data_IF_208286934674
#
_entry.id   IF_208286934674
#
_cell.length_a   1.000
_cell.length_b   1.000
_cell.length_c   1.000
_cell.angle_alpha   90.00
_cell.angle_beta   90.00
_cell.angle_gamma   90.00
#
_symmetry.space_group_name_H-M   'P 1'
#
loop_
_entity.id
_entity.type
_entity.pdbx_description
1 polymer ?
#
# COMPACT_ATOMS: atom_id res chain seq x y z
N UNK A 1 30.71 -21.15 7.49
CA UNK A 1 31.95 -20.44 8.11
C UNK A 1 31.25 -20.06 9.43
N UNK A 2 31.55 -20.48 10.91
CA UNK A 2 30.78 -19.67 12.10
C UNK A 2 30.65 -18.35 11.77
N UNK A 3 29.73 -17.72 12.11
CA UNK A 3 29.81 -16.29 11.63
C UNK A 3 30.51 -15.53 12.86
N UNK A 4 31.24 -14.48 13.30
CA UNK A 4 31.67 -13.30 14.43
C UNK A 4 30.77 -13.56 15.00
N UNK A 5 30.99 -13.26 15.79
CA UNK A 5 30.06 -12.92 17.47
C UNK A 5 30.58 -11.22 17.96
N UNK A 6 29.60 -10.47 18.81
CA UNK A 6 30.32 -9.49 19.63
C UNK A 6 31.25 -10.40 20.72
N UNK A 7 31.25 -11.71 21.08
CA UNK A 7 31.32 -12.23 21.99
C UNK A 7 33.35 -12.53 21.77
N UNK A 8 33.03 -13.30 20.42
CA UNK A 8 34.77 -13.94 20.25
C UNK A 8 35.47 -12.27 19.88
N UNK A 9 34.83 -10.93 19.47
CA UNK A 9 35.43 -9.92 19.35
C UNK A 9 35.91 -9.46 20.82
N UNK A 10 35.01 -9.62 21.83
CA UNK A 10 35.20 -9.17 23.29
C UNK A 10 36.44 -10.21 24.20
N UNK A 11 36.15 -11.28 23.71
CA UNK A 11 37.63 -12.38 24.14
C UNK A 11 38.94 -12.15 23.04
N UNK A 12 38.53 -11.19 21.53
CA UNK A 12 39.83 -11.53 21.18
C UNK A 12 40.64 -9.90 21.57
N UNK A 13 39.83 -9.12 22.02
CA UNK A 13 40.32 -7.63 22.84
C UNK A 13 40.30 -8.20 24.67
N UNK A 14 40.23 -9.15 24.60
CA UNK A 14 40.14 -9.10 26.39
C UNK A 14 39.71 -8.34 27.15
N UNK A 15 38.28 -8.04 26.56
CA UNK A 15 37.60 -7.05 27.49
C UNK A 15 36.35 -7.44 27.28
N UNK A 16 35.47 -6.78 28.28
CA UNK A 16 33.94 -7.65 28.26
C UNK A 16 33.22 -6.71 27.36
N UNK A 17 31.86 -7.71 26.74
CA UNK A 17 30.82 -7.65 25.84
C UNK A 17 30.77 -5.74 25.96
N UNK A 18 30.05 -5.38 27.31
CA UNK A 18 29.88 -4.22 27.05
C UNK A 18 30.70 -3.09 26.70
N UNK A 19 32.08 -3.40 27.07
CA UNK A 19 33.13 -2.49 27.03
C UNK A 19 32.92 -2.83 25.27
N UNK A 20 33.38 -3.56 24.36
CA UNK A 20 32.93 -3.61 23.05
C UNK A 20 31.90 -2.70 22.57
N UNK A 21 30.34 -3.01 23.17
CA UNK A 21 29.29 -2.20 22.67
C UNK A 21 29.45 -0.54 22.75
N UNK A 22 29.89 -0.10 23.97
CA UNK A 22 30.43 1.10 24.18
C UNK A 22 31.71 1.84 23.00
N UNK A 23 32.50 1.12 22.36
CA UNK A 23 33.59 1.05 21.63
C UNK A 23 32.74 1.50 20.12
N UNK A 24 31.83 0.80 19.99
CA UNK A 24 31.01 0.69 18.66
C UNK A 24 29.97 1.76 18.43
N UNK A 25 29.71 2.48 19.25
CA UNK A 25 28.68 3.65 19.81
C UNK A 25 29.28 4.72 20.05
N UNK A 26 30.49 4.88 19.79
CA UNK A 26 31.54 6.17 20.36
C UNK A 26 30.91 6.67 21.43
N UNK A 27 30.36 6.32 22.52
CA UNK A 27 30.42 6.61 23.96
C UNK A 27 31.71 7.48 24.75
N UNK A 28 30.84 8.21 25.41
CA UNK A 28 32.48 9.11 26.19
C UNK A 28 32.87 8.32 27.12
N UNK A 29 32.58 7.46 27.79
CA UNK A 29 33.46 6.97 29.01
C UNK A 29 34.38 6.19 28.35
N UNK A 30 34.72 5.49 27.05
CA UNK A 30 35.81 4.58 26.72
C UNK A 30 36.64 5.55 26.45
N UNK A 31 38.00 4.88 26.94
CA UNK A 31 39.41 5.43 26.48
C UNK A 31 39.70 5.37 25.11
N UNK A 32 40.39 6.13 24.46
CA UNK A 32 40.75 5.96 23.08
C UNK A 32 41.09 5.39 22.61
N UNK A 33 42.09 4.91 23.30
CA UNK A 33 43.01 3.47 23.17
C UNK A 33 42.53 2.12 23.00
N UNK A 34 41.48 2.03 23.87
CA UNK A 34 41.10 0.90 23.66
C UNK A 34 39.77 0.95 23.19
N UNK A 35 39.14 2.11 22.76
CA UNK A 35 37.88 1.87 21.54
C UNK A 35 39.10 2.12 20.27
N UNK A 36 40.43 2.90 19.82
CA UNK A 36 40.84 1.89 18.71
C UNK A 36 41.27 0.63 18.58
N UNK A 37 41.48 -0.09 19.35
CA UNK A 37 42.22 -1.53 19.69
C UNK A 37 40.86 -2.54 19.35
N UNK A 38 39.57 -1.99 19.89
CA UNK A 38 38.79 -2.53 19.40
C UNK A 38 38.09 -3.00 17.75
N UNK A 39 37.89 -1.43 17.63
CA UNK A 39 37.19 -1.08 16.53
C UNK A 39 38.64 -1.35 15.08
N UNK A 40 39.90 -1.76 15.29
CA UNK A 40 40.92 -2.86 14.36
C UNK A 40 40.28 -3.96 14.67
N UNK A 41 40.53 -4.70 15.53
CA UNK A 41 40.03 -5.67 15.79
C UNK A 41 38.47 -6.00 14.60
N UNK A 42 37.37 -5.49 14.55
CA UNK A 42 36.04 -5.44 14.18
C UNK A 42 36.35 -5.37 13.11
N UNK A 43 37.42 -4.18 12.02
CA UNK A 43 37.63 -4.16 10.88
C UNK A 43 38.26 -5.43 10.36
N UNK A 44 39.24 -5.85 11.35
CA UNK A 44 40.12 -7.29 11.04
C UNK A 44 39.49 -8.42 10.52
N UNK A 45 38.17 -8.24 11.42
CA UNK A 45 37.54 -9.84 12.03
C UNK A 45 36.14 -9.95 10.91
N UNK A 46 36.25 -8.85 10.52
CA UNK A 46 35.00 -8.73 8.95
C UNK A 46 33.63 -9.14 10.05
N UNK A 47 33.35 -8.41 11.19
CA UNK A 47 32.49 -8.26 12.21
C UNK A 47 31.24 -7.57 11.79
N UNK A 48 30.15 -7.60 11.59
CA UNK A 48 29.32 -7.31 11.49
C UNK A 48 27.85 -7.28 12.15
N UNK A 49 28.10 -5.96 12.82
CA UNK A 49 27.05 -5.98 14.31
C UNK A 49 25.49 -5.95 13.89
N UNK A 50 24.96 -7.60 14.47
CA UNK A 50 23.79 -7.78 14.45
C UNK A 50 22.91 -7.22 15.18
N UNK A 51 22.33 -6.00 14.41
CA UNK A 51 21.12 -5.03 14.86
C UNK A 51 19.70 -6.10 15.48
N UNK A 52 19.31 -6.78 14.93
CA UNK A 52 18.25 -8.15 15.44
C UNK A 52 18.61 -8.35 16.82
N UNK A 53 19.56 -9.03 17.47
CA UNK A 53 19.96 -9.17 18.01
C UNK A 53 20.11 -8.35 19.02
N UNK A 54 20.66 -6.61 19.03
CA UNK A 54 20.53 -5.70 19.68
C UNK A 54 19.21 -5.02 19.65
N UNK A 55 17.96 -5.50 19.09
CA UNK A 55 17.01 -4.62 19.01
C UNK A 55 16.13 -5.78 20.04
N UNK A 56 16.06 -6.88 20.00
CA UNK A 56 15.51 -7.78 20.95
C UNK A 56 15.99 -7.96 22.60
N UNK A 57 17.46 -7.06 22.72
CA UNK A 57 17.46 -6.61 23.85
C UNK A 57 17.21 -5.39 24.40
N UNK A 58 16.71 -4.30 23.58
CA UNK A 58 15.95 -3.38 24.23
C UNK A 58 14.24 -3.72 24.36
N UNK A 59 14.01 -3.14 25.72
CA UNK A 59 12.33 -3.66 26.01
C UNK A 59 11.81 -2.27 25.54
N UNK A 60 12.13 -1.51 24.60
CA UNK A 60 11.31 -0.42 23.85
C UNK A 60 12.30 -0.38 22.45
N UNK A 61 11.55 -1.32 21.68
CA UNK A 61 11.70 -1.80 19.98
C UNK A 61 10.94 -0.25 19.23
N UNK A 62 11.38 0.54 19.18
CA UNK A 62 10.67 1.11 17.98
C UNK A 62 10.29 0.86 16.92
N UNK A 63 9.37 0.39 16.61
CA UNK A 63 9.03 -0.30 15.23
C UNK A 63 7.59 0.28 14.92
N UNK A 64 7.42 0.06 13.61
CA UNK A 64 5.94 0.24 13.19
C UNK A 64 6.34 -0.96 12.10
N UNK A 65 4.72 -1.64 11.73
CA UNK A 65 4.17 -2.05 10.62
C UNK A 65 3.78 -1.53 9.80
N UNK A 66 3.46 -1.78 8.24
CA UNK A 66 3.12 -1.56 7.28
C UNK A 66 2.14 -2.68 6.68
N UNK A 67 1.22 -2.75 7.22
CA UNK A 67 0.12 -4.10 6.52
C UNK A 67 -0.17 -4.09 4.82
N UNK A 68 0.51 -4.52 4.25
CA UNK A 68 -0.35 -4.23 2.95
C UNK A 68 -1.13 -5.40 2.09
N UNK A 69 -2.13 -5.19 1.75
CA UNK A 69 -3.03 -6.14 0.60
C UNK A 69 -3.49 -5.52 0.02
N UNK A 70 -3.13 -6.62 -1.00
CA UNK A 70 -3.21 -5.66 -2.60
C UNK A 70 -1.60 -5.06 -3.27
N UNK A 71 -0.17 -6.10 -2.68
CA UNK A 71 1.17 -5.40 -3.22
C UNK A 71 0.96 -5.90 -4.40
N UNK A 72 0.11 -6.14 -5.59
CA UNK A 72 0.39 -6.16 -7.21
C UNK A 72 -0.53 -4.71 -7.24
N UNK A 73 -0.46 -4.00 -6.38
CA UNK A 73 -1.11 -3.00 -7.13
C UNK A 73 0.12 -2.14 -7.05
N UNK A 74 0.98 -1.15 -8.41
CA UNK A 74 1.93 -0.53 -7.85
C UNK A 74 1.91 1.17 -7.44
N UNK A 75 0.98 0.98 -7.46
CA UNK A 75 0.79 2.45 -6.17
C UNK A 75 0.90 2.51 -4.71
N UNK A 76 0.78 1.29 -4.16
CA UNK A 76 1.17 1.28 -3.11
C UNK A 76 2.99 1.30 -2.89
N UNK A 77 3.79 0.58 -3.79
CA UNK A 77 5.36 0.95 -3.88
C UNK A 77 6.02 2.21 -3.30
N UNK A 78 5.03 3.37 -4.10
CA UNK A 78 5.44 4.69 -3.97
C UNK A 78 4.76 5.26 -1.95
N UNK A 79 3.63 4.94 -2.30
CA UNK A 79 3.37 5.06 -0.83
C UNK A 79 3.75 4.42 0.26
N UNK A 80 4.58 3.32 0.23
CA UNK A 80 5.55 2.58 1.20
C UNK A 80 6.76 3.33 1.09
N UNK A 81 7.54 3.93 -0.02
CA UNK A 81 8.70 4.38 -0.03
C UNK A 81 8.98 5.88 1.02
N UNK A 82 7.77 6.20 0.79
CA UNK A 82 7.03 7.91 1.52
C UNK A 82 7.42 7.38 2.94
N UNK A 83 6.88 6.68 3.50
CA UNK A 83 6.08 6.41 4.89
C UNK A 83 7.57 6.23 5.41
N UNK A 84 8.30 4.71 4.57
CA UNK A 84 9.55 4.59 5.32
C UNK A 84 10.41 5.62 5.36
N UNK A 85 10.44 6.75 5.08
CA UNK A 85 11.44 7.86 5.07
C UNK A 85 11.52 8.44 6.52
N UNK A 86 9.77 8.94 6.43
CA UNK A 86 9.27 9.84 7.44
C UNK A 86 9.02 8.74 8.92
N UNK A 87 9.25 7.18 8.70
CA UNK A 87 9.70 6.54 10.09
C UNK A 87 10.59 6.61 10.04
N UNK A 88 11.67 6.67 9.09
CA UNK A 88 13.10 6.66 9.34
C UNK A 88 13.91 7.89 10.03
N UNK A 89 13.11 8.83 9.39
CA UNK A 89 13.61 10.15 9.63
C UNK A 89 12.84 10.28 11.59
N UNK A 90 11.80 9.72 11.89
CA UNK A 90 11.42 9.50 13.58
C UNK A 90 12.19 8.14 14.19
N UNK A 91 13.23 7.64 13.57
CA UNK A 91 14.29 6.91 14.18
C UNK A 91 13.20 5.30 14.48
N UNK A 92 12.25 4.97 13.87
CA UNK A 92 11.68 3.59 14.14
C UNK A 92 12.14 2.62 12.73
N UNK A 93 12.10 1.48 12.99
CA UNK A 93 12.42 0.65 12.65
C UNK A 93 10.82 0.56 11.26
N UNK A 94 11.28 0.45 10.36
CA UNK A 94 9.63 -0.13 9.14
C UNK A 94 9.40 -1.60 9.25
N UNK A 95 8.98 -2.08 8.95
CA UNK A 95 8.54 -4.13 8.75
C UNK A 95 7.75 -3.68 7.76
N UNK A 96 7.52 -4.29 6.63
CA UNK A 96 7.01 -3.88 5.32
C UNK A 96 6.00 -5.78 5.60
N UNK A 97 4.80 -5.94 6.01
CA UNK A 97 4.15 -7.29 6.29
C UNK A 97 3.21 -7.21 4.53
N UNK A 98 2.97 -8.42 4.04
CA UNK A 98 2.25 -8.82 3.09
C UNK A 98 0.85 -9.48 3.61
N UNK A 99 -0.25 -8.43 3.34
CA UNK A 99 -1.70 -9.68 3.93
C UNK A 99 -1.66 -10.25 2.89
N UNK A 100 -2.31 -11.92 3.16
CA UNK A 100 -2.89 -12.17 1.56
C UNK A 100 -3.85 -11.56 1.29
N UNK A 101 -4.56 -12.15 0.05
CA UNK A 101 -5.55 -11.55 -0.07
C UNK A 101 -6.44 -12.20 0.16
N UNK A 102 -7.13 -13.60 0.91
CA UNK A 102 -7.38 -14.22 1.62
C UNK A 102 -7.92 -14.02 3.35
N UNK A 103 -6.61 -13.15 3.53
CA UNK A 103 -6.52 -13.26 5.23
C UNK A 103 -7.18 -11.95 5.69
N UNK A 104 -7.40 -12.31 6.52
CA UNK A 104 -8.02 -10.83 7.24
C UNK A 104 -7.17 -10.10 8.40
N UNK A 105 -6.68 -8.73 7.52
CA UNK A 105 -6.02 -7.40 7.57
C UNK A 105 -5.59 -7.65 9.40
N UNK A 106 -6.98 -6.99 10.06
CA UNK A 106 -7.27 -7.62 11.60
C UNK A 106 -6.41 -8.26 12.26
N UNK A 107 -6.44 -10.11 11.73
CA UNK A 107 -6.16 -11.18 12.58
C UNK A 107 -4.59 -10.86 12.40
N UNK A 108 -4.48 -10.89 11.15
CA UNK A 108 -2.63 -10.81 10.91
C UNK A 108 -1.95 -9.07 11.61
N UNK A 109 -2.45 -8.36 11.84
CA UNK A 109 -2.24 -7.30 12.81
C UNK A 109 -2.00 -7.48 14.08
N UNK A 110 -2.46 -8.00 14.80
CA UNK A 110 -3.08 -8.63 16.53
C UNK A 110 -1.76 -9.67 16.40
N UNK A 111 -1.52 -10.67 15.02
CA UNK A 111 -0.33 -11.69 15.38
C UNK A 111 0.96 -10.93 14.96
N UNK A 112 1.58 -9.47 14.58
CA UNK A 112 2.86 -9.56 13.98
C UNK A 112 2.72 -8.35 15.31
N UNK A 113 1.77 -7.65 15.90
CA UNK A 113 2.25 -7.30 16.46
C UNK A 113 2.49 -7.92 18.16
N UNK A 114 2.26 -8.87 18.46
CA UNK A 114 2.72 -9.96 19.42
C UNK A 114 3.99 -10.42 19.43
N UNK A 115 4.23 -10.72 18.15
CA UNK A 115 5.53 -11.11 17.45
C UNK A 115 6.39 -10.62 17.26
N UNK A 116 6.53 -8.94 16.84
CA UNK A 116 7.24 -7.98 16.49
C UNK A 116 7.17 -6.84 17.67
N UNK A 117 6.38 -6.79 18.81
CA UNK A 117 6.76 -5.53 19.81
C UNK A 117 5.84 -4.21 19.03
N UNK A 118 5.32 -4.13 18.18
CA UNK A 118 5.13 -2.97 17.56
C UNK A 118 4.91 -1.88 18.32
N UNK A 119 5.06 -0.11 17.70
CA UNK A 119 4.60 0.94 18.70
C UNK A 119 3.20 0.70 17.83
N UNK A 120 2.55 1.21 16.55
CA UNK A 120 1.56 1.63 15.56
C UNK A 120 1.91 0.45 14.13
N UNK A 121 0.99 0.57 13.61
CA UNK A 121 0.37 -0.05 12.71
C UNK A 121 -0.04 0.73 11.34
N UNK A 122 0.22 0.71 9.97
CA UNK A 122 -0.19 1.68 8.85
C UNK A 122 -0.83 0.11 8.02
N UNK A 123 -2.67 0.40 7.85
CA UNK A 123 -2.65 -0.64 6.86
C UNK A 123 -2.78 -0.38 5.21
N UNK A 124 -2.45 -0.48 4.46
CA UNK A 124 -2.55 0.16 2.95
C UNK A 124 -3.57 -0.99 2.24
N UNK A 125 -4.33 -1.02 1.70
CA UNK A 125 -5.10 -1.31 0.70
C UNK A 125 -6.43 -2.26 1.77
N UNK A 126 -6.60 -3.18 1.09
CA UNK A 126 -7.68 -4.19 1.86
C UNK A 126 -9.03 -3.57 1.95
N UNK A 127 -9.80 -4.44 2.79
CA UNK A 127 -11.56 -4.44 2.88
C UNK A 127 -11.82 -3.93 4.40
N UNK A 128 -11.75 -2.58 4.99
CA UNK A 128 -12.06 -2.08 6.32
C UNK A 128 -13.39 -1.98 6.39
N UNK A 129 -14.46 -3.00 6.31
CA UNK A 129 -15.66 -3.33 6.57
C UNK A 129 -15.46 -4.20 8.29
N UNK A 130 -14.80 -4.22 8.28
CA UNK A 130 -14.70 -5.16 9.82
C UNK A 130 -15.19 -4.21 11.49
N UNK A 131 -16.10 -5.34 12.10
CA UNK A 131 -16.97 -4.61 13.25
C UNK A 131 -15.39 -4.09 13.98
N UNK A 132 -16.44 -2.84 14.79
CA UNK A 132 -15.72 -2.07 15.56
C UNK A 132 -15.17 -2.99 16.71
N UNK A 133 -15.78 -3.95 17.48
CA UNK A 133 -15.00 -4.74 18.03
C UNK A 133 -13.70 -5.36 17.68
N UNK A 134 -13.75 -5.83 16.70
CA UNK A 134 -12.52 -6.81 16.18
C UNK A 134 -11.67 -5.74 15.68
N UNK A 135 -11.65 -4.76 15.47
CA UNK A 135 -10.82 -3.64 15.24
C UNK A 135 -10.12 -2.67 16.47
N UNK A 136 -11.02 -3.18 17.60
CA UNK A 136 -10.68 -2.91 19.14
C UNK A 136 -9.72 -3.95 19.51
N UNK A 137 -9.60 -4.87 19.43
CA UNK A 137 -8.76 -6.22 19.45
C UNK A 137 -7.31 -5.77 19.10
N UNK A 138 -6.86 -4.69 18.50
CA UNK A 138 -5.40 -4.56 17.82
C UNK A 138 -5.00 -3.55 19.01
N UNK A 139 -3.88 -3.69 19.83
CA UNK A 139 -3.51 -3.31 21.12
C UNK A 139 -2.37 -2.34 21.07
N UNK A 140 -2.68 -1.80 19.85
CA UNK A 140 -1.36 -0.74 19.23
C UNK A 140 -2.25 0.55 18.32
N UNK A 141 -1.80 1.75 18.18
CA UNK A 141 -2.42 3.01 17.38
C UNK A 141 -2.16 2.18 16.19
N UNK A 142 -3.35 2.43 15.25
CA UNK A 142 -3.14 2.29 13.66
C UNK A 142 -4.05 3.40 13.21
N UNK A 143 -3.77 3.51 11.39
CA UNK A 143 -4.07 4.30 10.61
C UNK A 143 -4.58 3.25 9.20
N UNK A 144 -5.92 3.73 8.93
CA UNK A 144 -5.94 2.74 7.83
C UNK A 144 -5.82 3.90 6.54
N UNK A 145 -4.67 3.73 5.26
CA UNK A 145 -4.75 4.37 4.44
C UNK A 145 -5.55 4.09 3.00
N UNK A 146 -5.54 4.85 2.53
CA UNK A 146 -6.29 4.68 1.15
C UNK A 146 -7.64 4.02 1.06
N UNK A 147 -8.04 4.05 1.75
CA UNK A 147 -9.43 3.55 2.56
C UNK A 147 -9.88 4.87 3.34
N UNK A 148 -11.30 4.76 3.03
CA UNK A 148 -11.74 5.78 4.28
C UNK A 148 -13.12 4.94 4.83
N UNK A 149 -12.24 5.49 6.17
CA UNK A 149 -13.16 4.95 7.28
C UNK A 149 -14.44 5.06 7.02
N UNK A 150 -15.00 3.68 6.95
CA UNK A 150 -16.33 3.15 6.65
C UNK A 150 -16.88 3.44 8.19
N UNK A 151 -17.56 4.11 8.65
CA UNK A 151 -18.48 4.00 10.20
C UNK A 151 -19.69 3.00 10.21
N UNK A 152 -19.72 1.92 10.84
CA UNK A 152 -20.64 1.17 11.26
C UNK A 152 -21.74 1.82 12.24
N UNK A 153 -21.11 2.70 12.60
CA UNK A 153 -21.74 3.65 14.03
C UNK A 153 -20.93 3.33 15.23
N UNK A 154 -20.00 2.99 15.43
CA UNK A 154 -18.93 2.89 16.39
C UNK A 154 -18.02 4.37 16.17
N UNK A 155 -17.17 4.42 16.87
CA UNK A 155 -15.86 5.44 16.99
C UNK A 155 -14.88 5.47 15.64
N UNK A 156 -14.86 6.80 14.75
CA UNK A 156 -14.99 6.83 13.82
C UNK A 156 -12.79 6.05 13.91
N UNK A 157 -12.68 5.31 13.02
CA UNK A 157 -11.16 4.67 13.13
C UNK A 157 -10.09 5.77 12.24
N UNK A 158 -8.85 6.06 12.92
CA UNK A 158 -8.47 7.37 11.94
C UNK A 158 -7.57 6.79 10.69
N UNK A 159 -8.03 7.25 9.68
CA UNK A 159 -8.01 7.12 8.31
C UNK A 159 -7.58 8.61 6.88
N UNK A 160 -6.42 7.93 5.70
CA UNK A 160 -6.32 9.14 5.35
C UNK A 160 -6.83 8.22 4.09
N UNK A 161 -7.62 8.68 2.76
CA UNK A 161 -7.89 8.61 1.52
C UNK A 161 -8.17 9.72 0.89
N UNK A 162 -8.17 9.80 -0.32
CA UNK A 162 -9.22 10.58 -1.45
C UNK A 162 -10.86 10.28 -1.24
N UNK A 163 -11.60 11.00 -2.20
CA UNK A 163 -12.78 10.57 -1.77
C UNK A 163 -12.85 9.74 -3.37
N UNK A 164 -12.68 8.43 -3.36
CA UNK A 164 -12.86 7.23 -4.39
C UNK A 164 -14.72 8.13 -4.79
N UNK A 165 -15.61 8.25 -4.24
CA UNK A 165 -16.83 8.51 -5.23
C UNK A 165 -16.52 9.29 -6.24
N UNK A 166 -16.02 10.96 -5.50
CA UNK A 166 -16.41 12.18 -6.18
C UNK A 166 -14.95 12.23 -7.23
N UNK A 167 -13.96 11.15 -6.87
CA UNK A 167 -13.31 11.41 -7.99
C UNK A 167 -13.51 10.57 -9.22
N UNK A 168 -13.68 9.15 -8.81
CA UNK A 168 -14.61 8.40 -9.82
C UNK A 168 -15.72 9.26 -10.85
N UNK A 169 -16.43 9.65 -9.96
CA UNK A 169 -17.26 10.56 -10.83
C UNK A 169 -16.66 11.27 -11.86
N UNK A 170 -15.81 12.27 -11.41
CA UNK A 170 -15.02 12.91 -12.29
C UNK A 170 -14.28 12.50 -13.61
N UNK A 171 -14.08 11.33 -13.31
CA UNK A 171 -13.34 10.39 -14.47
C UNK A 171 -14.41 9.88 -15.82
N UNK A 172 -15.44 9.12 -15.33
CA UNK A 172 -17.01 9.10 -15.85
C UNK A 172 -17.44 10.18 -16.47
N UNK A 173 -17.41 11.47 -15.65
CA UNK A 173 -18.17 12.58 -16.32
C UNK A 173 -17.34 13.61 -17.39
N UNK A 174 -16.29 13.27 -17.17
CA UNK A 174 -15.18 13.37 -18.36
C UNK A 174 -15.16 12.88 -19.74
N UNK A 175 -15.21 11.31 -19.01
CA UNK A 175 -15.52 10.60 -20.66
C UNK A 175 -17.03 10.87 -21.49
N UNK A 176 -18.00 10.66 -20.50
CA UNK A 176 -19.48 11.81 -21.13
C UNK A 176 -19.19 12.75 -21.70
N UNK A 177 -18.48 13.52 -21.01
CA UNK A 177 -17.96 15.12 -21.48
C UNK A 177 -17.79 14.92 -23.29
N UNK A 178 -16.65 14.03 -23.04
CA UNK A 178 -16.22 13.75 -24.52
C UNK A 178 -17.20 12.87 -25.80
N UNK A 179 -17.87 12.74 -25.15
CA UNK A 179 -19.56 12.52 -26.15
C UNK A 179 -19.57 10.28 -25.75
N UNK A 180 -18.70 9.94 -25.10
CA UNK A 180 -18.77 8.15 -24.84
C UNK A 180 -20.20 8.08 -24.16
N UNK A 181 -20.88 6.96 -25.04
CA UNK A 181 -22.52 6.78 -24.09
C UNK A 181 -22.46 5.40 -24.33
N UNK A 182 -21.49 4.56 -24.53
CA UNK A 182 -21.37 3.17 -23.95
C UNK A 182 -20.01 2.92 -23.44
N UNK A 183 -20.16 3.31 -22.25
CA UNK A 183 -18.37 2.91 -21.34
C UNK A 183 -18.35 1.85 -20.28
N UNK A 184 -17.71 0.96 -20.79
CA UNK A 184 -17.34 -0.55 -19.78
C UNK A 184 -16.28 -0.37 -18.54
N UNK A 185 -16.76 -0.66 -17.51
CA UNK A 185 -16.15 -0.41 -16.21
C UNK A 185 -15.82 -2.06 -15.89
N UNK A 186 -14.49 -2.05 -15.42
CA UNK A 186 -13.54 -3.07 -14.81
C UNK A 186 -13.73 -2.66 -13.30
N UNK A 187 -14.49 -3.49 -12.71
CA UNK A 187 -14.51 -2.94 -10.97
C UNK A 187 -14.05 -4.14 -10.24
N UNK A 188 -14.31 -3.71 -8.61
CA UNK A 188 -14.05 -4.96 -8.04
C UNK A 188 -15.09 -6.05 -7.57
N UNK A 189 -15.18 -6.52 -6.94
CA UNK A 189 -15.89 -8.01 -7.10
C UNK A 189 -17.48 -7.44 -6.73
N UNK A 190 -18.70 -8.45 -6.99
CA UNK A 190 -19.77 -7.73 -6.87
C UNK A 190 -20.37 -7.33 -5.40
N UNK A 191 -19.90 -8.82 -4.05
CA UNK A 191 -20.02 -8.06 -3.01
C UNK A 191 -18.95 -7.36 -2.09
N UNK A 192 -17.85 -6.43 -2.87
CA UNK A 192 -17.78 -5.30 -2.34
C UNK A 192 -18.34 -4.16 -2.10
N UNK A 193 -17.55 -3.41 -0.57
CA UNK A 193 -18.40 -2.98 0.12
C UNK A 193 -17.63 -1.26 0.03
N UNK A 194 -16.78 -2.07 -0.02
CA UNK A 194 -15.60 -1.00 0.51
C UNK A 194 -15.55 0.16 -1.16
N UNK A 195 -13.79 0.38 -1.71
CA UNK A 195 -14.13 1.85 -2.75
C UNK A 195 -14.28 1.32 -3.98
N UNK A 196 -14.14 -0.19 -4.15
CA UNK A 196 -14.89 -0.87 -5.04
C UNK A 196 -16.30 -0.26 -5.54
N UNK A 197 -16.76 -0.63 -4.57
CA UNK A 197 -18.25 -0.17 -4.55
C UNK A 197 -18.35 1.27 -4.76
N UNK A 198 -18.01 2.27 -4.34
CA UNK A 198 -17.87 3.68 -4.28
C UNK A 198 -17.23 3.98 -5.62
N UNK A 199 -16.44 4.06 -6.32
CA UNK A 199 -15.99 4.03 -7.40
C UNK A 199 -17.32 3.66 -8.99
N UNK A 200 -17.90 2.19 -8.47
CA UNK A 200 -18.95 1.42 -9.53
C UNK A 200 -20.22 2.74 -9.08
N UNK A 201 -20.62 3.11 -7.65
CA UNK A 201 -21.58 4.02 -7.16
C UNK A 201 -21.67 5.40 -8.46
N UNK A 202 -20.22 6.00 -8.03
CA UNK A 202 -19.94 6.91 -8.94
C UNK A 202 -19.91 6.88 -10.52
N UNK A 203 -19.91 5.79 -11.34
CA UNK A 203 -20.01 5.27 -12.45
C UNK A 203 -21.27 5.59 -12.55
N UNK A 204 -22.35 5.04 -11.68
CA UNK A 204 -23.86 4.98 -12.03
C UNK A 204 -23.96 6.03 -12.01
N UNK A 205 -23.94 7.06 -10.90
CA UNK A 205 -24.31 8.11 -10.78
C UNK A 205 -23.88 9.66 -12.59
N UNK A 206 -22.76 9.18 -12.37
CA UNK A 206 -21.73 10.08 -13.79
C UNK A 206 -22.82 9.67 -15.00
N UNK A 207 -23.23 8.30 -15.40
CA UNK A 207 -24.30 8.15 -16.34
C UNK A 207 -25.81 8.86 -16.33
N UNK A 208 -26.22 8.54 -14.82
CA UNK A 208 -27.65 9.23 -14.69
C UNK A 208 -27.71 10.52 -14.99
N UNK A 209 -26.56 11.26 -14.33
CA UNK A 209 -26.66 12.67 -14.93
C UNK A 209 -26.50 13.15 -16.59
N UNK A 210 -25.58 12.27 -16.76
CA UNK A 210 -25.91 12.63 -18.18
C UNK A 210 -26.60 12.07 -19.29
N UNK A 211 -27.59 11.44 -18.46
CA UNK A 211 -28.71 10.53 -19.33
C UNK A 211 -28.74 9.50 -19.93
N UNK A 212 -27.67 9.07 -19.85
CA UNK A 212 -27.15 7.51 -20.00
C UNK A 212 -27.85 6.50 -19.25
N UNK A 213 -28.43 5.57 -20.09
CA UNK A 213 -29.01 4.46 -19.10
C UNK A 213 -28.17 3.22 -18.47
N UNK A 214 -27.83 3.18 -17.30
CA UNK A 214 -26.85 2.13 -16.88
C UNK A 214 -27.76 0.64 -17.23
N UNK A 215 -26.45 0.23 -17.78
CA UNK A 215 -26.40 -0.95 -18.92
C UNK A 215 -25.13 -1.60 -17.69
N UNK A 216 -25.87 -3.22 -17.21
CA UNK A 216 -25.44 -4.08 -16.05
C UNK A 216 -24.08 -5.11 -17.27
N UNK A 217 -25.06 -5.08 -18.48
CA UNK A 217 -23.43 -5.60 -19.62
C UNK A 217 -22.36 -4.95 -19.94
N UNK A 218 -22.52 -3.92 -19.53
CA UNK A 218 -21.13 -3.18 -19.27
C UNK A 218 -20.44 -2.93 -18.33
N UNK A 219 -20.57 -4.06 -17.22
CA UNK A 219 -20.39 -3.51 -15.94
C UNK A 219 -19.62 -5.17 -15.80
N UNK A 220 -18.26 -5.49 -15.46
CA UNK A 220 -17.61 -6.38 -15.37
C UNK A 220 -16.68 -6.35 -14.18
N UNK A 221 -16.85 -7.33 -13.60
CA UNK A 221 -16.71 -7.42 -12.01
C UNK A 221 -15.17 -8.63 -11.33
N UNK A 222 -13.94 -7.69 -10.85
CA UNK A 222 -12.99 -8.85 -10.67
C UNK A 222 -13.90 -10.37 -9.99
N UNK A 223 -13.44 -11.13 -9.75
CA UNK A 223 -13.59 -12.48 -8.64
C UNK A 223 -13.09 -12.48 -7.57
N UNK A 224 -13.20 -12.77 -6.58
CA UNK A 224 -12.38 -12.86 -5.14
C UNK A 224 -11.00 -13.70 -5.38
N UNK A 225 -10.79 -13.69 -6.14
CA UNK A 225 -9.43 -14.59 -6.49
C UNK A 225 -8.56 -13.02 -7.22
N UNK A 226 -8.87 -12.14 -8.09
CA UNK A 226 -8.43 -11.73 -8.71
C UNK A 226 -7.57 -10.28 -7.97
N UNK A 227 -7.07 -9.75 -8.41
CA UNK A 227 -5.98 -8.70 -7.85
C UNK A 227 -5.89 -7.58 -8.45
N UNK A 228 -5.97 -6.63 -8.15
CA UNK A 228 -5.33 -5.23 -9.13
C UNK A 228 -4.15 -4.71 -9.74
N UNK A 229 -4.00 -6.11 -10.52
CA UNK A 229 -3.22 -6.33 -11.86
C UNK A 229 -3.39 -6.01 -12.95
N UNK A 230 -1.89 -6.07 -13.99
CA UNK A 230 -1.98 -6.26 -15.35
C UNK A 230 -2.85 -7.39 -15.96
N UNK A 231 -2.34 -8.71 -15.11
CA UNK A 231 -3.10 -10.08 -15.55
C UNK A 231 -4.37 -10.10 -15.46
N UNK A 232 -5.30 -9.37 -14.60
CA UNK A 232 -6.51 -9.39 -14.15
C UNK A 232 -7.36 -8.54 -15.38
N UNK A 233 -6.54 -7.44 -15.63
CA UNK A 233 -7.14 -6.33 -16.64
C UNK A 233 -7.36 -7.07 -17.50
N UNK A 234 -6.13 -7.77 -18.28
CA UNK A 234 -6.22 -8.17 -19.32
C UNK A 234 -7.17 -9.35 -19.66
N UNK A 235 -7.00 -10.29 -18.43
CA UNK A 235 -8.04 -11.57 -18.71
C UNK A 235 -9.74 -11.50 -18.66
N UNK A 236 -9.98 -10.13 -17.86
CA UNK A 236 -11.08 -9.58 -17.93
C UNK A 236 -11.70 -8.88 -19.28
N UNK A 237 -10.50 -8.20 -19.84
CA UNK A 237 -10.84 -7.77 -21.22
C UNK A 237 -11.42 -8.14 -22.20
N UNK A 238 -9.85 -9.75 -22.45
CA UNK A 238 -10.19 -10.82 -23.31
C UNK A 238 -11.96 -10.95 -23.34
N UNK A 239 -12.46 -11.48 -21.60
CA UNK A 239 -13.84 -11.96 -22.05
C UNK A 239 -14.75 -11.08 -22.09
N UNK A 240 -14.32 -9.70 -22.01
CA UNK A 240 -15.75 -8.57 -22.89
C UNK A 240 -15.78 -8.89 -24.33
N UNK A 241 -14.37 -9.15 -24.90
CA UNK A 241 -14.12 -8.68 -26.34
C UNK A 241 -14.67 -10.04 -27.06
N UNK A 242 -14.88 -11.57 -26.13
CA UNK A 242 -15.42 -12.83 -26.36
C UNK A 242 -16.79 -12.50 -26.63
N UNK A 243 -17.48 -11.23 -25.60
CA UNK A 243 -18.86 -11.47 -25.11
C UNK A 243 -19.36 -10.27 -26.52
N UNK A 244 -18.90 -9.96 -27.69
CA UNK A 244 -18.85 -8.90 -28.69
C UNK A 244 -19.99 -7.87 -28.15
N UNK A 245 -19.60 -7.42 -26.99
CA UNK A 245 -19.84 -6.29 -26.02
C UNK A 245 -20.02 -4.70 -27.22
N UNK A 246 -20.64 -4.01 -27.17
CA UNK A 246 -19.95 -2.45 -27.91
C UNK A 246 -19.87 -1.84 -27.09
N UNK A 247 -18.27 -1.08 -26.64
CA UNK A 247 -18.74 0.23 -26.21
C UNK A 247 -17.56 0.81 -26.67
N UNK A 248 -17.65 2.35 -26.22
CA UNK A 248 -16.42 3.10 -27.03
C UNK A 248 -15.31 4.15 -25.97
N UNK A 249 -15.44 3.20 -24.90
CA UNK A 249 -14.51 3.82 -23.80
C UNK A 249 -14.66 2.51 -22.81
N UNK A 250 -13.33 2.65 -22.17
CA UNK A 250 -13.19 1.37 -20.58
C UNK A 250 -12.69 2.15 -19.86
N UNK A 251 -13.30 2.53 -18.38
CA UNK A 251 -13.04 3.06 -16.95
C UNK A 251 -12.44 1.98 -16.37
N UNK A 252 -11.39 1.22 -16.20
CA UNK A 252 -10.45 0.83 -15.47
C UNK A 252 -10.40 1.16 -13.57
N UNK A 253 -11.15 0.82 -12.59
CA UNK A 253 -10.81 1.32 -11.52
C UNK A 253 -9.81 1.34 -10.79
N UNK A 254 -8.39 0.68 -11.60
CA UNK A 254 -6.85 0.79 -11.35
C UNK A 254 -5.93 0.82 -12.83
N UNK A 255 -4.84 1.84 -12.58
CA UNK A 255 -4.15 1.52 -13.72
C UNK A 255 -3.41 0.48 -14.33
N UNK A 256 -3.22 -0.20 -13.20
CA UNK A 256 -2.87 -1.33 -13.38
C UNK A 256 -3.87 -2.47 -14.38
N UNK A 257 -5.12 -2.48 -14.33
CA UNK A 257 -5.99 -2.89 -14.96
C UNK A 257 -6.04 -2.03 -16.11
N UNK A 258 -6.09 -0.68 -16.39
CA UNK A 258 -6.17 -0.31 -17.29
C UNK A 258 -4.71 -0.32 -18.35
N UNK A 259 -3.80 -0.58 -18.38
CA UNK A 259 -2.58 -1.15 -18.69
C UNK A 259 -2.80 -2.82 -19.30
N UNK A 260 -3.14 -3.40 -18.22
CA UNK A 260 -3.65 -4.81 -18.95
C UNK A 260 -4.92 -4.74 -19.80
N UNK A 261 -5.85 -4.37 -19.88
CA UNK A 261 -6.95 -3.95 -20.98
C UNK A 261 -6.44 -3.43 -22.48
N UNK A 262 -5.21 -2.36 -22.50
CA UNK A 262 -4.75 -1.87 -23.42
C UNK A 262 -4.28 -3.28 -24.31
N UNK A 263 -3.23 -3.98 -23.35
CA UNK A 263 -2.57 -5.20 -24.08
C UNK A 263 -3.78 -6.51 -24.42
N UNK A 264 -4.98 -5.92 -24.19
CA UNK A 264 -6.07 -7.44 -24.51
C UNK A 264 -6.50 -6.26 -25.90
N UNK A 265 -7.10 -5.27 -26.06
CA UNK A 265 -7.39 -4.50 -27.04
C UNK A 265 -6.55 -4.75 -28.01
N UNK A 266 -5.47 -4.56 -28.07
CA UNK A 266 -4.26 -4.57 -28.91
C UNK A 266 -4.03 -5.72 -29.89
N UNK A 267 -4.16 -6.69 -29.05
CA UNK A 267 -3.90 -8.01 -29.57
C UNK A 267 -5.50 -8.64 -30.54
N UNK A 268 -6.73 -7.95 -30.13
CA UNK A 268 -7.93 -8.37 -30.72
C UNK A 268 -7.74 -7.14 -31.99
N UNK A 269 -6.66 -6.67 -32.46
CA UNK A 269 -6.65 -5.56 -33.17
C UNK A 269 -7.30 -4.10 -33.26
N UNK A 270 -7.52 -3.78 -32.11
CA UNK A 270 -8.13 -2.22 -31.79
C UNK A 270 -6.95 -1.48 -30.97
N UNK A 271 -7.47 -0.18 -31.57
CA UNK A 271 -6.25 0.66 -31.15
C UNK A 271 -6.86 1.73 -30.43
N UNK A 272 -6.29 2.20 -28.98
CA UNK A 272 -6.34 3.00 -27.71
C UNK A 272 -5.60 4.46 -28.46
N UNK A 273 -6.12 4.86 -28.39
CA UNK A 273 -7.82 5.88 -27.92
C UNK A 273 -8.26 4.98 -29.34
N UNK A 274 -8.19 5.24 -30.22
CA UNK A 274 -9.06 6.05 -31.76
C UNK A 274 -10.29 5.18 -32.21
N UNK A 275 -10.42 3.57 -31.39
CA UNK A 275 -11.22 2.26 -31.31
C UNK A 275 -11.97 2.59 -30.40
N UNK A 276 -10.79 2.21 -28.88
CA UNK A 276 -11.33 2.70 -27.78
C UNK A 276 -10.65 3.07 -26.39
N UNK A 277 -11.54 4.40 -25.84
CA UNK A 277 -10.55 5.24 -24.94
C UNK A 277 -10.65 4.17 -23.70
N UNK A 278 -9.86 4.48 -22.89
CA UNK A 278 -9.09 3.91 -22.13
C UNK A 278 -8.35 4.65 -20.98
N UNK A 279 -9.54 4.35 -19.69
CA UNK A 279 -8.93 5.41 -18.36
C UNK A 279 -8.56 4.12 -17.30
N UNK A 280 -8.18 4.98 -16.57
CA UNK A 280 -7.77 4.17 -14.89
C UNK A 280 -7.71 5.12 -14.01
N UNK A 281 -7.17 4.52 -13.01
CA UNK A 281 -7.07 5.11 -11.60
C UNK A 281 -5.95 4.79 -11.27
N UNK A 282 -5.51 5.75 -9.78
CA UNK A 282 -4.07 5.63 -8.80
C UNK A 282 -3.18 6.72 -9.89
N UNK A 283 -2.57 7.17 -11.22
CA UNK A 283 -2.16 7.78 -11.72
C UNK A 283 -0.36 7.24 -11.53
N UNK A 284 -0.44 6.23 -11.37
CA UNK A 284 1.04 5.35 -11.30
C UNK A 284 2.16 5.40 -12.68
N UNK A 285 3.48 5.55 -12.34
CA UNK A 285 4.52 6.25 -13.33
C UNK A 285 4.01 5.35 -14.76
N UNK A 286 4.01 3.69 -14.40
CA UNK A 286 3.63 3.11 -15.34
C UNK A 286 2.22 3.20 -16.48
N UNK A 287 1.45 4.13 -16.30
CA UNK A 287 0.39 4.66 -16.82
C UNK A 287 0.83 5.82 -17.96
N UNK A 288 2.12 6.88 -17.23
CA UNK A 288 2.81 8.01 -17.53
C UNK A 288 3.83 7.46 -18.56
N UNK A 289 4.55 6.47 -18.67
CA UNK A 289 5.70 5.65 -19.63
C UNK A 289 4.80 4.32 -20.60
N UNK A 290 3.47 4.49 -20.71
CA UNK A 290 2.93 3.71 -21.51
C UNK A 290 2.31 4.25 -22.83
N UNK A 291 2.33 3.31 -23.89
CA UNK A 291 2.29 4.07 -25.17
C UNK A 291 0.90 4.01 -26.02
N UNK A 292 -0.18 4.73 -25.97
CA UNK A 292 -0.11 5.93 -25.57
C UNK A 292 -0.14 6.07 -23.94
N UNK A 293 -0.06 7.23 -23.42
CA UNK A 293 -0.22 6.97 -21.52
C UNK A 293 -1.83 7.00 -21.11
N UNK A 294 -1.77 6.68 -20.07
CA UNK A 294 -2.75 6.14 -19.80
C UNK A 294 -4.22 7.53 -19.10
N UNK A 295 -4.76 8.28 -19.89
CA UNK A 295 -5.68 8.73 -18.98
C UNK A 295 -6.24 8.49 -17.72
N UNK A 296 -6.13 9.10 -16.38
CA UNK A 296 -6.05 8.56 -15.24
C UNK A 296 -6.41 9.21 -13.96
N UNK A 297 -7.11 9.59 -12.64
CA UNK A 297 -7.17 10.15 -11.68
C UNK A 297 -5.97 9.72 -11.05
N UNK A 298 -4.93 10.77 -11.02
CA UNK A 298 -3.24 10.65 -10.08
C UNK A 298 -3.93 10.46 -8.81
N UNK A 299 -3.43 10.10 -8.22
CA UNK A 299 -3.63 10.18 -6.48
C UNK A 299 -2.46 10.97 -5.97
N UNK A 300 -2.51 11.57 -5.03
CA UNK A 300 -1.66 12.63 -4.27
C UNK A 300 -0.99 11.55 -3.34
N UNK A 301 0.12 10.80 -3.93
CA UNK A 301 0.71 9.61 -3.34
C UNK A 301 1.78 10.54 -2.34
N UNK A 302 2.23 11.48 -2.13
CA UNK A 302 3.29 12.25 -1.44
C UNK A 302 2.63 12.39 -0.21
N UNK A 303 1.33 13.19 -0.81
CA UNK A 303 0.40 13.82 0.39
C UNK A 303 -0.14 12.67 1.22
N UNK A 304 -0.83 11.57 0.82
CA UNK A 304 -1.39 10.48 1.62
C UNK A 304 -0.16 9.89 1.82
N UNK A 305 0.58 9.51 1.46
CA UNK A 305 1.49 9.18 2.80
C UNK A 305 2.44 9.70 3.58
N UNK A 306 2.43 11.02 3.49
CA UNK A 306 3.18 11.95 4.27
C UNK A 306 2.15 11.85 5.95
N UNK A 307 0.74 12.07 5.54
CA UNK A 307 -0.25 12.74 5.87
C UNK A 307 -0.50 11.10 6.75
N UNK A 308 -0.45 10.10 6.44
CA UNK A 308 -0.20 8.73 7.09
C UNK A 308 0.24 8.61 8.33
N UNK A 309 1.31 8.78 8.04
CA UNK A 309 2.87 8.54 8.47
C UNK A 309 2.40 9.76 10.00
N UNK A 310 2.17 10.84 9.86
CA UNK A 310 2.31 11.94 10.45
C UNK A 310 0.66 11.58 11.57
N UNK A 311 0.20 11.05 11.18
CA UNK A 311 -1.48 10.56 11.82
C UNK A 311 -1.23 9.59 12.84
N UNK A 312 -0.28 8.67 12.30
CA UNK A 312 -0.05 7.30 13.21
C UNK A 312 0.95 7.97 14.34
N UNK A 313 1.98 8.97 14.11
CA UNK A 313 2.85 9.51 14.98
C UNK A 313 2.47 9.48 16.19
N UNK A 314 1.30 11.09 15.83
CA UNK A 314 0.58 11.98 16.58
C UNK A 314 -0.63 10.69 17.66
N UNK A 315 -1.31 9.71 17.20
CA UNK A 315 -2.00 8.89 18.18
C UNK A 315 -1.13 8.00 18.59
N UNK A 316 0.76 7.90 18.38
CA UNK A 316 1.60 6.99 19.14
C UNK A 316 2.10 7.94 20.35
N UNK A 317 1.99 9.22 19.45
CA UNK A 317 2.31 10.28 21.21
C UNK A 317 1.76 10.73 22.04
N UNK A 318 0.24 10.07 22.18
CA UNK A 318 -1.33 10.96 22.54
C UNK A 318 -1.16 12.37 22.71
N UNK A 319 -1.17 12.78 21.50
CA UNK A 319 -1.70 13.85 20.84
C UNK A 319 -3.19 13.43 19.91
N UNK A 320 -4.18 14.19 20.66
CA UNK A 320 -5.09 13.73 19.81
C UNK A 320 -4.98 15.59 18.69
N UNK A 321 -5.55 15.36 17.60
CA UNK A 321 -5.38 16.47 16.86
C UNK A 321 -6.80 16.35 16.28
#
# INVERSE_FOLDING_TARGET
MEQVTIRDIARKCKVGVSTVSRAMNNHPDINPETKEMILKVIAESNYVPNNSARNLKRSNAKAIAILVKGMDNMFFNNMISVIEEVVRKKKYACIIERVEEKANEVDSAIEIVKEKRLRGIIFLGGNFTHPHEKMAQIPVPYVISTIGAISDGGKPCASVSVDDYRESYKMVDYLCGLGHRRIAIITACEDDISIGRLRLNAYRQALLDHGIPYDPDLVFHMTKDDTYSFATGYKITKKILEKKTEFSALYATADTLAIGACRALKEAGLTVPDDISVAGFDGIDAGEYYIPSITTIRQPVEQLAAETAKMLFSLISGKEE
#
